data_IF_172609663193
#
_entry.id   IF_172609663193
#
_cell.length_a   1.000
_cell.length_b   1.000
_cell.length_c   1.000
_cell.angle_alpha   90.00
_cell.angle_beta   90.00
_cell.angle_gamma   90.00
#
_symmetry.space_group_name_H-M   'P 1'
#
loop_
_entity.id
_entity.type
_entity.pdbx_description
1 polymer ?
#
# COMPACT_ATOMS: atom_id res chain seq x y z
N UNK A 1 10.63 -30.81 -5.03
CA UNK A 1 10.02 -29.59 -4.03
C UNK A 1 10.73 -29.82 -2.29
N UNK A 2 11.05 -28.32 -2.02
CA UNK A 2 11.37 -28.80 -0.07
C UNK A 2 10.12 -28.91 0.08
N UNK A 3 10.25 -30.15 1.04
CA UNK A 3 9.21 -30.04 2.16
C UNK A 3 9.61 -30.12 3.32
N UNK A 4 8.74 -29.09 4.38
CA UNK A 4 9.26 -28.85 5.87
C UNK A 4 9.59 -29.87 6.65
N UNK A 5 11.17 -30.26 7.44
CA UNK A 5 11.49 -31.02 8.29
C UNK A 5 10.33 -31.11 9.23
N UNK A 6 10.09 -29.84 9.69
CA UNK A 6 9.54 -29.73 11.08
C UNK A 6 8.42 -28.25 10.98
N UNK A 7 7.33 -28.25 11.76
CA UNK A 7 5.93 -27.05 12.10
C UNK A 7 7.02 -26.00 11.80
N UNK A 8 6.88 -24.85 11.20
CA UNK A 8 7.38 -23.22 12.08
C UNK A 8 6.41 -23.20 13.41
N UNK A 9 7.49 -22.91 14.34
CA UNK A 9 6.77 -22.35 15.86
C UNK A 9 5.61 -20.90 15.44
N UNK A 10 4.69 -21.17 16.61
CA UNK A 10 3.59 -20.04 16.49
C UNK A 10 4.04 -18.52 16.55
N UNK A 11 5.22 -18.29 17.22
CA UNK A 11 6.32 -16.99 17.64
C UNK A 11 6.38 -17.51 15.66
N UNK A 12 7.19 -17.54 15.39
CA UNK A 12 8.11 -17.69 13.87
C UNK A 12 6.93 -17.25 13.03
N UNK A 13 5.86 -18.05 12.84
CA UNK A 13 5.30 -17.70 12.00
C UNK A 13 3.96 -16.53 12.33
N UNK A 14 3.91 -16.25 13.47
CA UNK A 14 3.34 -14.31 13.87
C UNK A 14 4.28 -13.15 13.07
N UNK A 15 5.97 -13.56 13.54
CA UNK A 15 6.13 -12.76 12.86
C UNK A 15 6.26 -12.32 11.59
N UNK A 16 6.46 -13.46 10.44
CA UNK A 16 6.21 -13.42 9.02
C UNK A 16 4.96 -12.48 8.61
N UNK A 17 3.78 -13.18 9.49
CA UNK A 17 2.56 -12.00 9.37
C UNK A 17 2.50 -10.77 9.58
N UNK A 18 3.12 -10.57 10.87
CA UNK A 18 3.08 -8.91 11.42
C UNK A 18 4.01 -8.17 10.32
N UNK A 19 5.04 -8.39 9.32
CA UNK A 19 5.54 -8.27 8.46
C UNK A 19 5.08 -7.37 7.25
N UNK A 20 4.26 -8.21 6.59
CA UNK A 20 2.96 -8.10 5.83
C UNK A 20 1.92 -7.33 6.42
N UNK A 21 1.56 -7.40 7.32
CA UNK A 21 0.74 -6.14 8.17
C UNK A 21 1.19 -4.68 8.61
N UNK A 22 2.25 -5.01 8.76
CA UNK A 22 3.54 -3.43 8.84
C UNK A 22 3.38 -2.66 7.18
N UNK A 23 3.38 -3.56 6.67
CA UNK A 23 3.62 -2.90 4.99
C UNK A 23 2.42 -2.28 4.53
N UNK A 24 0.83 -2.64 4.87
CA UNK A 24 -0.18 -2.50 5.44
C UNK A 24 -0.62 -0.70 5.93
N UNK A 25 -0.11 -1.36 6.93
CA UNK A 25 -0.33 0.14 8.38
C UNK A 25 0.36 0.74 7.64
N UNK A 26 1.64 0.93 6.85
CA UNK A 26 2.26 2.43 6.31
C UNK A 26 1.51 2.86 4.84
N UNK A 27 0.92 2.01 4.37
CA UNK A 27 -0.11 2.86 3.14
C UNK A 27 -1.50 3.01 3.21
N UNK A 28 -1.73 2.86 4.55
CA UNK A 28 -3.12 3.26 5.22
C UNK A 28 -2.94 4.72 5.76
N UNK A 29 -1.71 4.82 6.54
CA UNK A 29 -1.52 6.28 6.94
C UNK A 29 -1.04 6.67 6.11
N UNK A 30 -0.41 6.55 5.37
CA UNK A 30 -0.85 7.91 3.94
C UNK A 30 -1.39 7.86 3.44
N UNK A 31 -2.31 7.12 2.69
CA UNK A 31 -4.00 7.31 2.55
C UNK A 31 -4.60 8.00 3.37
N UNK A 32 -4.85 7.72 4.62
CA UNK A 32 -5.54 8.72 5.48
C UNK A 32 -4.98 10.12 5.30
N UNK A 33 -3.58 10.25 5.68
CA UNK A 33 -3.21 11.31 5.20
C UNK A 33 -3.26 12.37 4.14
N UNK A 34 -3.29 11.70 2.95
CA UNK A 34 -3.82 12.82 1.77
C UNK A 34 -5.27 12.87 1.65
N UNK A 35 -6.11 12.01 2.26
CA UNK A 35 -7.45 11.76 2.28
C UNK A 35 -8.19 13.42 2.60
N UNK A 36 -7.32 13.48 4.49
CA UNK A 36 -7.42 14.58 5.30
C UNK A 36 -6.86 15.89 4.06
N UNK A 37 -5.82 15.59 3.50
CA UNK A 37 -5.15 16.47 2.72
C UNK A 37 -6.36 17.48 1.62
N UNK A 38 -7.07 16.17 0.99
CA UNK A 38 -7.59 16.82 0.23
C UNK A 38 -9.36 17.50 0.32
N UNK A 39 -9.29 17.07 1.45
CA UNK A 39 -10.51 17.68 1.99
C UNK A 39 -10.39 19.06 2.86
N UNK A 40 -9.44 19.10 3.26
CA UNK A 40 -8.69 21.07 3.42
C UNK A 40 -8.38 21.45 2.32
N UNK A 41 -7.89 21.16 1.37
CA UNK A 41 -7.59 22.04 0.08
C UNK A 41 -8.77 22.33 -0.74
N UNK A 42 -8.89 23.38 -1.57
CA UNK A 42 -9.74 23.71 -2.61
C UNK A 42 -9.16 23.32 -3.86
N UNK A 43 -9.79 22.51 -4.47
CA UNK A 43 -9.76 21.92 -5.71
C UNK A 43 -8.95 22.51 -6.94
N UNK A 44 -9.41 24.04 -6.76
CA UNK A 44 -8.72 24.82 -7.95
C UNK A 44 -7.11 25.11 -7.29
N UNK A 45 -6.52 24.41 -7.02
CA UNK A 45 -5.16 24.64 -6.64
C UNK A 45 -4.43 23.59 -7.68
N UNK A 46 -3.59 23.97 -8.51
CA UNK A 46 -2.91 23.59 -9.48
C UNK A 46 -2.10 22.19 -8.96
N UNK A 47 -1.54 22.32 -7.90
CA UNK A 47 -0.55 21.41 -7.48
C UNK A 47 -1.89 19.98 -6.89
N UNK A 48 -2.85 20.24 -6.83
CA UNK A 48 -3.90 19.43 -5.94
C UNK A 48 -4.41 18.60 -7.65
N UNK A 49 -5.12 19.46 -8.58
CA UNK A 49 -5.16 19.07 -9.70
C UNK A 49 -4.69 17.72 -10.34
N UNK A 50 -3.13 18.24 -10.44
CA UNK A 50 -2.23 17.70 -10.72
C UNK A 50 -1.96 15.97 -10.20
N UNK A 51 -2.08 16.18 -8.73
CA UNK A 51 -2.06 15.35 -7.81
C UNK A 51 -3.40 14.57 -8.49
N UNK A 52 -4.51 15.15 -8.82
CA UNK A 52 -5.89 13.73 -8.95
C UNK A 52 -5.80 13.22 -9.98
N UNK A 53 -4.72 13.86 -11.42
CA UNK A 53 -5.05 13.17 -12.50
C UNK A 53 -3.65 12.02 -11.86
N UNK A 54 -2.80 12.65 -11.91
CA UNK A 54 -1.51 11.48 -11.79
C UNK A 54 -2.29 10.00 -11.19
N UNK A 55 -3.12 10.42 -9.99
CA UNK A 55 -4.03 8.93 -9.13
C UNK A 55 -4.68 8.23 -10.32
N UNK A 56 -5.40 9.31 -11.14
CA UNK A 56 -6.24 8.59 -12.30
C UNK A 56 -5.60 7.63 -12.78
N UNK A 57 -4.46 7.97 -13.49
CA UNK A 57 -3.41 7.42 -14.81
C UNK A 57 -3.10 6.10 -13.94
N UNK A 58 -2.77 5.85 -12.67
CA UNK A 58 -2.11 5.15 -11.86
C UNK A 58 -3.24 3.63 -11.42
N UNK A 59 -4.85 3.92 -11.26
CA UNK A 59 -5.16 3.46 -10.93
C UNK A 59 -5.72 2.40 -12.66
N UNK A 60 -5.44 2.96 -13.80
CA UNK A 60 -5.90 2.39 -14.82
C UNK A 60 -4.67 1.57 -15.42
N UNK A 61 -3.67 1.12 -14.92
CA UNK A 61 -3.12 0.06 -15.00
C UNK A 61 -3.15 -0.86 -14.21
N UNK A 62 -3.61 -2.10 -14.23
CA UNK A 62 -3.24 -2.70 -13.26
C UNK A 62 -1.38 -3.70 -13.04
N UNK A 63 -1.42 -3.63 -11.49
CA UNK A 63 0.08 -3.62 -11.52
C UNK A 63 0.75 -5.40 -12.24
N UNK A 64 1.28 -4.56 -13.75
CA UNK A 64 2.13 -5.85 -14.33
C UNK A 64 3.79 -6.22 -13.33
N UNK A 65 3.47 -5.86 -11.90
CA UNK A 65 4.86 -5.72 -11.38
C UNK A 65 5.10 -7.34 -10.34
N UNK A 66 4.56 -8.21 -10.70
CA UNK A 66 5.19 -9.35 -10.13
C UNK A 66 5.26 -10.39 -10.83
N UNK A 67 5.43 -10.54 -11.91
CA UNK A 67 6.05 -11.55 -12.78
C UNK A 67 7.11 -11.50 -13.71
N UNK A 68 8.82 -10.93 -12.76
CA UNK A 68 9.92 -11.28 -13.71
C UNK A 68 10.49 -12.21 -11.81
#
# INVERSE_FOLDING_TARGET
MAVPKKRTSKSKKNIRKNAWKTKVEKQAVRSLFLAKYLLKTKPEDPAVEKLLNRLNDETAKPDESNSQ
#
